data_IF_920379164299
#
_entry.id   IF_920379164299
#
_cell.length_a   1.000
_cell.length_b   1.000
_cell.length_c   1.000
_cell.angle_alpha   90.00
_cell.angle_beta   90.00
_cell.angle_gamma   90.00
#
_symmetry.space_group_name_H-M   'P 1'
#
loop_
_entity.id
_entity.type
_entity.pdbx_description
1 polymer ?
#
# COMPACT_ATOMS: atom_id res chain seq x y z
N UNK A 1 -15.62 -0.49 8.74
CA UNK A 1 -14.85 0.49 8.13
C UNK A 1 -15.26 1.55 7.63
N UNK A 2 -14.98 2.75 7.76
CA UNK A 2 -15.63 3.61 6.63
C UNK A 2 -14.53 4.76 6.23
N UNK A 3 -14.27 4.11 4.69
CA UNK A 3 -13.35 4.73 4.11
C UNK A 3 -13.31 6.17 3.24
N UNK A 4 -13.04 7.44 3.97
CA UNK A 4 -12.79 8.64 4.00
C UNK A 4 -12.35 9.11 2.53
N UNK A 5 -12.62 9.74 1.86
CA UNK A 5 -12.24 10.34 0.72
C UNK A 5 -11.55 11.75 0.69
N UNK A 6 -10.64 12.31 0.09
CA UNK A 6 -10.20 13.71 0.55
C UNK A 6 -10.49 14.42 -0.88
N UNK A 7 -10.65 15.52 -1.24
CA UNK A 7 -10.80 16.46 -2.44
C UNK A 7 -9.17 16.88 -2.42
N UNK A 8 -8.88 15.83 -3.06
CA UNK A 8 -7.05 16.60 -3.23
C UNK A 8 -6.54 18.04 -3.59
N UNK A 9 -7.63 18.37 -4.86
CA UNK A 9 -7.41 19.67 -5.42
C UNK A 9 -7.58 20.90 -4.94
N UNK A 10 -8.52 20.54 -3.30
CA UNK A 10 -8.48 21.56 -2.82
C UNK A 10 -7.15 21.80 -1.77
N UNK A 11 -6.15 21.38 -1.52
CA UNK A 11 -5.19 21.17 -1.30
C UNK A 11 -3.53 21.67 -2.06
N UNK A 12 -2.88 22.01 -1.21
CA UNK A 12 -1.29 22.33 -1.43
C UNK A 12 -0.72 21.05 -1.94
N UNK A 13 0.19 21.13 -2.16
CA UNK A 13 0.98 19.63 -2.35
C UNK A 13 1.79 19.94 -1.28
N UNK A 14 2.35 20.60 -0.28
CA UNK A 14 3.03 20.44 0.69
C UNK A 14 1.23 20.29 2.12
N UNK A 15 0.18 20.91 1.76
CA UNK A 15 -0.73 20.57 2.82
C UNK A 15 -0.98 18.76 2.89
N UNK A 16 -0.79 18.03 1.49
CA UNK A 16 -1.09 16.73 1.32
C UNK A 16 0.37 16.06 1.68
N UNK A 17 1.61 16.59 1.58
CA UNK A 17 2.60 16.20 2.53
C UNK A 17 2.99 16.22 3.79
N UNK A 18 2.04 17.17 4.19
CA UNK A 18 1.73 17.16 5.75
C UNK A 18 1.15 16.05 6.07
N UNK A 19 -0.17 15.85 5.38
CA UNK A 19 -1.19 14.71 5.66
C UNK A 19 -0.40 13.55 5.71
N UNK A 20 0.77 13.16 4.91
CA UNK A 20 1.41 12.19 4.88
C UNK A 20 2.17 11.91 5.77
N UNK A 21 2.99 12.74 6.33
CA UNK A 21 3.83 12.90 7.43
C UNK A 21 3.11 12.67 8.97
N UNK A 22 2.11 13.40 9.32
CA UNK A 22 1.13 13.66 10.51
C UNK A 22 0.36 11.94 10.16
N UNK A 23 -0.20 11.50 9.62
CA UNK A 23 -1.08 10.54 9.10
C UNK A 23 -0.30 9.03 9.24
N UNK A 24 1.19 8.56 8.55
CA UNK A 24 1.87 7.91 8.28
C UNK A 24 3.12 7.99 8.61
N UNK A 25 3.70 8.80 8.15
CA UNK A 25 5.20 8.84 9.26
C UNK A 25 5.36 9.18 10.66
N UNK A 26 4.27 9.46 11.49
CA UNK A 26 4.52 10.17 12.94
C UNK A 26 3.99 8.97 13.35
N UNK A 27 2.97 7.91 12.59
CA UNK A 27 2.10 7.35 13.41
C UNK A 27 3.05 6.24 13.65
N UNK A 28 2.55 4.74 14.75
CA UNK A 28 2.80 3.81 14.49
C UNK A 28 1.40 2.79 14.23
N UNK A 29 1.17 2.46 12.96
CA UNK A 29 0.57 1.79 11.92
C UNK A 29 0.50 0.34 12.57
N UNK A 30 -0.39 -0.57 12.80
CA UNK A 30 -0.53 -1.90 12.65
C UNK A 30 -1.72 -2.22 11.95
N UNK A 31 -1.22 -3.56 11.11
CA UNK A 31 -2.20 -4.13 10.21
C UNK A 31 -3.01 -5.24 11.58
N UNK A 32 -4.19 -5.37 10.87
CA UNK A 32 -5.28 -5.94 12.14
C UNK A 32 -4.51 -7.78 12.57
N UNK A 33 -3.52 -7.94 11.75
CA UNK A 33 -2.72 -9.02 12.51
C UNK A 33 -1.27 -8.70 13.10
N UNK A 34 -1.43 -7.39 13.27
CA UNK A 34 -0.11 -7.06 14.45
C UNK A 34 1.05 -6.68 14.09
N UNK A 35 1.17 -7.12 12.63
CA UNK A 35 2.50 -6.54 11.95
C UNK A 35 2.49 -4.42 11.57
N UNK A 36 3.75 -4.15 12.61
CA UNK A 36 4.05 -2.73 12.23
C UNK A 36 4.26 -2.60 10.94
N UNK A 37 4.11 -1.51 10.18
CA UNK A 37 3.92 -0.91 9.09
C UNK A 37 4.62 0.38 9.35
N UNK A 38 6.23 0.75 8.70
CA UNK A 38 6.70 1.70 8.40
C UNK A 38 6.52 2.80 7.42
N UNK A 39 6.62 4.25 7.25
CA UNK A 39 6.30 4.80 6.60
C UNK A 39 6.93 5.70 6.29
N UNK A 40 7.75 5.99 4.95
CA UNK A 40 8.76 7.36 5.41
C UNK A 40 8.62 8.22 4.51
N UNK A 41 8.64 10.01 4.58
CA UNK A 41 8.62 10.87 3.96
C UNK A 41 9.05 10.46 2.82
N UNK A 42 9.96 10.33 2.18
CA UNK A 42 10.43 9.91 0.57
C UNK A 42 9.64 9.01 -0.09
N UNK A 43 9.15 8.23 0.92
CA UNK A 43 7.53 7.37 -0.01
C UNK A 43 6.38 8.39 -0.55
N UNK A 44 6.33 9.46 -0.07
CA UNK A 44 5.15 9.85 -0.97
C UNK A 44 5.21 10.23 -2.29
N UNK A 45 6.40 10.72 -3.22
CA UNK A 45 6.44 10.55 -4.11
C UNK A 45 6.17 8.85 -4.81
N UNK A 46 7.21 7.84 -4.56
CA UNK A 46 6.34 6.76 -4.42
C UNK A 46 5.31 6.13 -4.49
N UNK A 47 4.19 6.76 -3.94
CA UNK A 47 2.81 6.61 -4.21
C UNK A 47 1.73 6.98 -4.21
N UNK A 48 1.89 8.52 -4.59
CA UNK A 48 1.46 9.33 -5.17
C UNK A 48 1.81 9.93 -6.81
N UNK A 49 2.35 10.01 -6.69
CA UNK A 49 3.18 10.46 -8.20
C UNK A 49 3.51 9.09 -9.13
N UNK A 50 2.80 8.97 -11.02
CA UNK A 50 2.45 8.04 -11.49
C UNK A 50 3.17 8.80 -12.84
N UNK A 51 3.61 8.02 -13.51
CA UNK A 51 4.07 8.45 -14.77
C UNK A 51 3.19 8.90 -16.13
N UNK A 52 3.40 9.83 -16.93
CA UNK A 52 2.92 10.63 -18.13
C UNK A 52 2.44 9.38 -19.02
N UNK A 53 3.56 8.64 -18.91
CA UNK A 53 3.90 7.48 -19.99
C UNK A 53 4.22 6.31 -19.31
N UNK A 54 3.15 5.34 -19.81
CA UNK A 54 3.99 3.60 -19.60
C UNK A 54 4.85 3.07 -20.00
N UNK A 55 5.92 4.39 -21.34
CA UNK A 55 6.54 3.75 -21.79
C UNK A 55 7.79 4.83 -21.20
N UNK A 56 7.64 5.84 -20.94
CA UNK A 56 8.30 6.94 -20.56
C UNK A 56 8.82 6.61 -18.20
N UNK A 57 9.66 6.60 -17.94
CA UNK A 57 9.82 6.14 -16.72
C UNK A 57 9.20 7.96 -16.20
N UNK A 58 8.93 8.64 -16.54
CA UNK A 58 8.55 10.25 -15.90
C UNK A 58 7.93 10.41 -14.38
N UNK A 59 8.65 10.15 -13.17
CA UNK A 59 7.47 10.68 -12.54
C UNK A 59 7.17 11.70 -12.09
N UNK A 60 6.62 12.37 -13.61
CA UNK A 60 6.08 13.75 -13.80
C UNK A 60 4.70 14.28 -13.02
N UNK A 61 3.28 13.23 -12.49
CA UNK A 61 2.06 13.56 -12.61
C UNK A 61 1.87 13.50 -11.12
N UNK A 62 1.43 14.42 -10.88
CA UNK A 62 0.63 14.00 -9.17
C UNK A 62 -0.69 13.36 -8.99
N UNK A 63 -0.98 12.55 -8.81
CA UNK A 63 -2.35 11.48 -8.89
C UNK A 63 -3.30 11.98 -7.76
N UNK A 64 -4.33 12.72 -8.67
CA UNK A 64 -5.31 12.67 -7.44
C UNK A 64 -6.02 11.55 -7.02
N UNK A 65 -6.53 10.36 -8.39
CA UNK A 65 -7.02 9.76 -8.03
C UNK A 65 -6.08 8.55 -6.54
N UNK A 66 -4.91 8.64 -6.47
CA UNK A 66 -4.02 7.91 -5.65
C UNK A 66 -4.24 8.82 -4.64
N UNK A 67 -4.61 10.39 -4.38
CA UNK A 67 -4.09 11.16 -3.08
C UNK A 67 -5.86 11.02 -2.31
N UNK A 68 -7.05 11.47 -3.86
CA UNK A 68 -8.01 11.35 -3.08
C UNK A 68 -8.21 10.14 -1.98
N UNK A 69 -7.45 8.76 -1.83
CA UNK A 69 -7.83 7.15 -1.06
C UNK A 69 -6.16 7.54 -0.37
N UNK A 70 -5.97 8.58 0.56
CA UNK A 70 -4.88 8.42 0.91
C UNK A 70 -5.10 8.09 2.48
N UNK A 71 -6.39 8.05 2.78
CA UNK A 71 -6.43 7.53 3.96
C UNK A 71 -6.97 5.56 3.87
N UNK A 72 -7.07 5.47 2.85
CA UNK A 72 -7.41 3.93 2.52
C UNK A 72 -6.26 2.96 2.47
N UNK A 73 -5.30 4.05 2.52
CA UNK A 73 -3.82 3.32 2.70
C UNK A 73 -4.04 2.45 4.64
N UNK A 74 -3.96 3.29 5.17
CA UNK A 74 -4.46 2.63 6.48
C UNK A 74 -5.53 1.75 7.19
N UNK A 75 -7.03 2.28 6.71
CA UNK A 75 -8.01 1.45 6.33
C UNK A 75 -7.60 -0.11 5.87
N UNK A 76 -7.17 -0.24 4.96
CA UNK A 76 -6.67 -1.27 4.13
C UNK A 76 -5.73 -2.37 5.03
N UNK A 77 -5.28 -1.68 5.71
CA UNK A 77 -4.22 -2.17 6.52
C UNK A 77 -4.66 -3.02 7.70
N UNK A 78 -5.82 -2.10 8.22
CA UNK A 78 -6.33 -2.43 9.53
C UNK A 78 -7.53 -3.48 9.56
N UNK A 79 -7.75 -3.68 8.32
CA UNK A 79 -9.63 -4.31 7.94
C UNK A 79 -9.47 -5.45 8.12
N UNK A 80 -9.79 -6.69 8.95
CA UNK A 80 -9.87 -8.00 8.89
C UNK A 80 -10.09 -8.91 8.37
N UNK A 81 -11.35 -7.86 7.58
CA UNK A 81 -11.68 -8.36 6.06
C UNK A 81 -11.08 -8.54 4.37
N UNK A 82 -9.80 -7.99 4.81
CA UNK A 82 -9.03 -7.54 3.61
C UNK A 82 -8.72 -8.99 2.69
N UNK A 83 -8.87 -9.18 1.43
CA UNK A 83 -7.95 -10.19 0.92
C UNK A 83 -7.19 -10.30 0.77
N UNK A 84 -6.15 -11.27 1.24
CA UNK A 84 -4.41 -10.79 1.35
C UNK A 84 -3.88 -12.20 0.31
N UNK A 85 -3.13 -11.38 -0.43
CA UNK A 85 -2.72 -11.98 -1.84
C UNK A 85 -1.01 -12.23 -1.59
N UNK A 86 0.08 -12.77 -2.47
CA UNK A 86 1.28 -12.69 -2.57
C UNK A 86 1.52 -11.59 -3.44
N UNK A 87 2.41 -11.09 -3.78
CA UNK A 87 2.85 -10.04 -4.38
C UNK A 87 3.73 -10.25 -5.08
N UNK A 88 3.33 -10.42 -6.58
CA UNK A 88 3.96 -10.97 -8.04
C UNK A 88 5.26 -9.92 -8.18
N UNK A 89 6.13 -10.79 -8.40
CA UNK A 89 8.02 -10.55 -8.89
C UNK A 89 7.49 -10.49 -10.51
N UNK A 90 7.35 -9.26 -11.29
CA UNK A 90 7.73 -9.26 -12.80
C UNK A 90 8.92 -9.81 -13.36
N UNK A 91 9.93 -9.20 -12.52
CA UNK A 91 11.43 -9.07 -12.98
C UNK A 91 11.77 -11.05 -12.49
N UNK A 92 11.67 -11.45 -11.48
CA UNK A 92 11.91 -13.23 -11.43
C UNK A 92 10.82 -14.15 -12.23
N UNK A 93 9.64 -13.41 -12.39
CA UNK A 93 8.68 -13.99 -12.89
C UNK A 93 8.51 -15.20 -11.88
N UNK A 94 7.65 -14.74 -10.32
CA UNK A 94 7.70 -15.63 -9.15
C UNK A 94 6.51 -14.81 -8.44
N UNK A 95 6.35 -15.00 -7.32
CA UNK A 95 5.92 -14.41 -5.98
C UNK A 95 7.08 -13.84 -4.86
N UNK A 96 6.61 -12.56 -4.60
CA UNK A 96 7.79 -12.12 -3.72
C UNK A 96 7.30 -12.87 -2.32
N UNK A 97 8.16 -13.07 -1.54
CA UNK A 97 8.44 -14.26 -0.24
C UNK A 97 8.39 -13.63 0.71
N UNK A 98 8.35 -12.55 0.68
CA UNK A 98 8.32 -10.85 1.24
C UNK A 98 7.70 -9.66 1.73
N UNK A 99 6.61 -9.81 0.48
CA UNK A 99 5.57 -9.15 0.71
C UNK A 99 4.21 -9.36 0.57
N UNK A 100 3.45 -8.95 0.72
CA UNK A 100 1.69 -9.11 1.11
C UNK A 100 1.17 -7.79 0.38
N UNK A 101 0.04 -8.01 -0.86
CA UNK A 101 -1.08 -7.51 -0.95
C UNK A 101 -1.81 -7.45 -0.16
N UNK A 102 -2.81 -6.23 -0.09
CA UNK A 102 -4.04 -6.55 0.76
C UNK A 102 -4.97 -5.60 -0.08
N UNK A 103 -5.99 -6.61 -0.63
CA UNK A 103 -7.30 -5.82 -1.46
C UNK A 103 -8.74 -5.74 -0.52
N UNK A 104 -8.90 -4.03 -0.76
CA UNK A 104 -10.12 -3.73 0.18
C UNK A 104 -11.01 -3.15 -0.82
N UNK A 105 -12.02 -2.62 -0.97
CA UNK A 105 -13.07 -2.08 -1.60
C UNK A 105 -13.04 -2.49 -3.38
N UNK A 106 -13.00 -3.83 -3.22
CA UNK A 106 -13.10 -4.61 -4.50
C UNK A 106 -11.62 -4.78 -5.53
N UNK A 107 -11.11 -3.26 -5.25
CA UNK A 107 -10.14 -3.35 -6.21
C UNK A 107 -8.97 -2.07 -5.56
N UNK A 108 -9.41 -1.71 -4.53
CA UNK A 108 -7.94 -0.97 -3.96
C UNK A 108 -6.92 -1.74 -3.18
N UNK A 109 -5.68 -1.61 -3.49
CA UNK A 109 -4.54 -2.85 -3.07
C UNK A 109 -3.55 -1.53 -2.73
N UNK A 110 -3.11 -2.42 -1.22
CA UNK A 110 -1.91 -2.38 -0.86
C UNK A 110 -1.20 -3.08 -0.25
N UNK A 111 0.26 -2.85 -0.94
CA UNK A 111 1.35 -3.53 -0.64
C UNK A 111 2.61 -3.56 -0.07
N UNK A 112 3.07 -3.98 1.30
CA UNK A 112 3.70 -4.28 2.24
C UNK A 112 5.18 -5.21 2.09
N UNK A 113 6.01 -4.58 2.14
CA UNK A 113 7.39 -5.43 2.76
C UNK A 113 7.89 -5.72 4.08
N UNK A 114 7.89 -7.00 4.41
CA UNK A 114 8.25 -7.34 5.57
C UNK A 114 9.72 -7.23 5.41
N UNK A 115 10.16 -6.56 6.84
CA UNK A 115 11.88 -6.29 7.59
C UNK A 115 12.00 -7.09 8.04
N UNK A 116 11.61 -7.60 8.84
CA UNK A 116 11.42 -8.59 9.50
C UNK A 116 10.08 -9.09 10.93
N UNK A 117 10.28 -9.93 12.19
CA UNK A 117 9.77 -10.53 12.81
C UNK A 117 8.32 -9.05 13.19
N UNK A 118 7.01 -9.47 12.88
CA UNK A 118 6.08 -8.77 12.84
C UNK A 118 6.28 -7.01 12.76
N UNK A 119 7.12 -6.58 11.56
CA UNK A 119 7.41 -5.48 10.88
C UNK A 119 7.90 -5.51 9.51
N UNK A 120 7.41 -4.35 8.73
CA UNK A 120 6.94 -4.14 7.37
C UNK A 120 7.35 -2.78 7.21
N UNK A 121 7.23 -2.31 6.10
CA UNK A 121 7.14 -0.56 4.84
C UNK A 121 6.28 -0.99 4.21
N UNK A 122 5.66 0.09 3.99
CA UNK A 122 5.04 0.32 2.92
C UNK A 122 5.68 0.12 1.28
N UNK A 123 5.53 -0.73 0.36
CA UNK A 123 5.80 -0.78 -1.05
C UNK A 123 4.73 0.63 -1.92
N UNK A 124 3.72 0.48 -2.09
CA UNK A 124 2.69 1.49 -2.68
C UNK A 124 1.45 1.16 -2.39
N UNK A 125 0.54 1.94 -3.09
CA UNK A 125 -1.33 1.47 -2.68
C UNK A 125 -1.53 2.37 -3.84
N UNK A 126 -2.71 1.73 -4.54
CA UNK A 126 -3.48 1.96 -5.20
C UNK A 126 -4.39 1.45 -6.13
N UNK A 127 -5.52 2.02 -6.46
CA UNK A 127 -6.81 1.62 -7.12
C UNK A 127 -6.11 1.04 -8.40
N UNK A 128 -6.89 -0.49 -8.55
CA UNK A 128 -6.78 -1.34 -10.05
C UNK A 128 -7.98 -1.33 -11.03
N UNK A 129 -8.47 -0.84 -12.00
CA UNK A 129 -9.37 -1.29 -12.98
C UNK A 129 -10.00 -2.69 -13.09
N UNK A 130 -8.62 -3.47 -13.30
CA UNK A 130 -8.96 -5.21 -13.85
C UNK A 130 -8.01 -5.74 -12.51
N UNK A 131 -8.56 -6.17 -11.60
CA UNK A 131 -7.83 -7.05 -10.48
C UNK A 131 -7.70 -8.23 -10.76
N UNK A 132 -8.45 -8.82 -11.44
CA UNK A 132 -8.58 -10.44 -11.44
C UNK A 132 -7.36 -10.79 -11.56
N UNK A 133 -6.19 -10.45 -12.24
CA UNK A 133 -4.91 -11.19 -12.01
C UNK A 133 -4.72 -10.81 -10.89
N UNK A 134 -4.99 -10.29 -9.46
CA UNK A 134 -4.34 -10.36 -8.31
C UNK A 134 -5.59 -11.23 -7.36
N UNK A 135 -6.68 -11.07 -7.80
CA UNK A 135 -7.29 -12.11 -7.19
C UNK A 135 -7.01 -13.49 -7.37
N UNK A 136 -6.77 -13.38 -8.29
CA UNK A 136 -6.18 -15.35 -8.76
C UNK A 136 -4.72 -15.50 -8.38
N UNK A 137 -4.03 -14.76 -7.42
CA UNK A 137 -2.68 -14.70 -7.24
C UNK A 137 -2.98 -15.78 -5.50
N UNK A 138 -1.74 -16.33 -5.28
CA UNK A 138 -2.04 -17.19 -4.27
C UNK A 138 -2.42 -17.01 -3.41
N UNK A 139 -2.83 -17.37 -1.93
CA UNK A 139 -2.90 -16.37 -0.87
C UNK A 139 -1.79 -15.98 -0.19
N UNK A 140 -1.94 -15.23 0.76
CA UNK A 140 -0.78 -14.43 1.80
C UNK A 140 -0.58 -16.06 2.51
N UNK A 141 0.34 -16.55 2.72
CA UNK A 141 0.58 -17.56 4.09
C UNK A 141 1.49 -16.81 5.04
N UNK A 142 1.36 -16.65 6.02
CA UNK A 142 1.95 -16.20 7.19
C UNK A 142 3.37 -17.46 7.62
N UNK A 143 4.55 -16.90 7.83
CA UNK A 143 5.52 -17.37 7.69
C UNK A 143 6.54 -17.21 9.07
N UNK A 144 7.07 -18.64 9.84
CA UNK A 144 7.57 -18.50 11.03
C UNK A 144 8.70 -16.81 10.99
N UNK A 145 9.23 -17.27 10.00
CA UNK A 145 10.38 -15.95 9.66
C UNK A 145 10.02 -14.72 9.82
N UNK A 146 8.56 -14.05 9.92
CA UNK A 146 8.07 -13.02 9.69
C UNK A 146 7.00 -12.75 10.96
N UNK A 147 6.39 -14.19 11.33
CA UNK A 147 5.02 -14.05 12.32
C UNK A 147 6.02 -14.86 13.84
N UNK A 148 6.98 -15.63 13.47
CA UNK A 148 7.16 -16.64 14.93
C UNK A 148 6.66 -17.53 15.11
N UNK A 149 7.22 -18.81 15.57
CA UNK A 149 6.43 -19.73 15.37
C UNK A 149 5.32 -19.43 16.58
N UNK A 150 4.14 -20.24 16.15
CA UNK A 150 2.77 -20.49 16.62
C UNK A 150 2.51 -20.89 18.16
#
# INVERSE_FOLDING_TARGET
MDYKRIKPYTFSEDELRKIWREEYCEQEIYTFDNVLVKFYEDMFDHVFYESSSRKIKDKSILSLNRLEKIYWIKDALQDPDAILKKAWDSKKKDYHKDRRAAIVKGNYVVIIRFTGLLKAKLVTAFEKNDIDNILNDPDFERSEKFFGED
#
